data_IF_457363898186
#
_entry.id   IF_457363898186
#
_cell.length_a   1.000
_cell.length_b   1.000
_cell.length_c   1.000
_cell.angle_alpha   90.00
_cell.angle_beta   90.00
_cell.angle_gamma   90.00
#
_symmetry.space_group_name_H-M   'P 1'
#
loop_
_entity.id
_entity.type
_entity.pdbx_description
1 polymer ?
#
# COMPACT_ATOMS: atom_id res chain seq x y z
N UNK A 1 -13.45 -59.99 55.52
CA UNK A 1 -14.31 -59.72 54.22
C UNK A 1 -14.27 -58.26 53.55
N UNK A 2 -14.22 -58.46 52.11
CA UNK A 2 -14.10 -57.04 51.46
C UNK A 2 -14.06 -55.79 51.85
N UNK A 3 -12.86 -54.83 51.79
CA UNK A 3 -12.56 -53.56 51.72
C UNK A 3 -12.55 -53.16 50.05
N UNK A 4 -12.88 -52.26 50.03
CA UNK A 4 -13.31 -51.25 48.78
C UNK A 4 -12.28 -51.31 47.58
N UNK A 5 -12.38 -51.61 46.41
CA UNK A 5 -13.30 -51.11 45.46
C UNK A 5 -12.10 -49.93 44.66
N UNK A 6 -11.72 -50.56 43.81
CA UNK A 6 -11.19 -50.07 42.57
C UNK A 6 -11.97 -48.60 42.37
N UNK A 7 -10.17 -47.55 42.40
CA UNK A 7 -10.97 -46.45 40.95
C UNK A 7 -9.48 -45.46 41.14
N UNK A 8 -8.15 -45.78 40.95
CA UNK A 8 -7.62 -45.09 40.36
C UNK A 8 -7.30 -44.31 39.46
N UNK A 9 -8.52 -43.37 39.25
CA UNK A 9 -9.25 -42.60 38.30
C UNK A 9 -8.45 -41.24 38.30
N UNK A 10 -7.67 -41.29 37.23
CA UNK A 10 -7.39 -40.41 35.96
C UNK A 10 -7.42 -39.01 36.97
N UNK A 11 -6.25 -38.33 37.58
CA UNK A 11 -6.34 -36.92 37.60
C UNK A 11 -5.35 -36.32 36.98
N UNK A 12 -6.27 -36.18 35.26
CA UNK A 12 -5.97 -35.64 34.28
C UNK A 12 -7.28 -34.37 33.80
N UNK A 13 -7.56 -33.63 35.10
CA UNK A 13 -8.47 -32.56 34.11
C UNK A 13 -7.93 -31.40 34.70
N UNK A 14 -7.91 -31.42 33.27
CA UNK A 14 -8.14 -29.79 32.81
C UNK A 14 -7.59 -28.74 33.07
N UNK A 15 -6.18 -28.34 33.09
CA UNK A 15 -6.10 -27.19 32.91
C UNK A 15 -6.26 -26.66 31.89
N UNK A 16 -7.14 -26.18 31.51
CA UNK A 16 -7.83 -25.14 30.40
C UNK A 16 -6.93 -23.81 30.14
N UNK A 17 -5.74 -24.13 29.92
CA UNK A 17 -5.77 -22.31 29.47
C UNK A 17 -6.45 -21.66 28.45
N UNK A 18 -7.20 -20.88 29.45
CA UNK A 18 -7.67 -20.14 28.40
C UNK A 18 -6.45 -19.11 28.10
N UNK A 19 -5.83 -19.64 27.32
CA UNK A 19 -5.67 -18.49 26.90
C UNK A 19 -6.53 -17.32 25.92
N UNK A 20 -6.76 -16.56 27.16
CA UNK A 20 -7.81 -15.35 26.31
C UNK A 20 -6.51 -15.30 25.27
N UNK A 21 -6.84 -14.57 23.66
CA UNK A 21 -6.50 -14.16 23.31
C UNK A 21 -6.05 -12.75 23.58
N UNK A 22 -4.42 -12.87 23.97
CA UNK A 22 -4.14 -11.22 24.31
C UNK A 22 -3.59 -11.02 22.92
N UNK A 23 -4.31 -10.54 22.49
CA UNK A 23 -3.79 -9.86 20.99
C UNK A 23 -3.34 -8.78 21.15
N UNK A 24 -2.37 -8.30 21.72
CA UNK A 24 -1.39 -7.15 21.40
C UNK A 24 -2.04 -5.95 20.23
N UNK A 25 -2.13 -4.77 20.21
CA UNK A 25 -2.45 -3.70 19.26
C UNK A 25 -1.21 -3.88 17.76
N UNK A 26 -2.13 -4.73 16.92
CA UNK A 26 -1.18 -4.85 15.61
C UNK A 26 -2.11 -4.47 14.15
N UNK A 27 -1.36 -3.49 14.21
CA UNK A 27 -1.92 -2.83 12.93
C UNK A 27 -0.64 -2.52 11.76
N UNK A 28 -0.84 -2.51 10.49
CA UNK A 28 -0.20 -2.27 9.43
C UNK A 28 -0.49 -1.58 8.26
N UNK A 29 -0.19 0.23 8.35
CA UNK A 29 -0.68 1.54 7.63
C UNK A 29 -0.93 0.31 5.76
N UNK A 30 -1.43 1.66 5.24
CA UNK A 30 -1.33 1.72 3.75
C UNK A 30 0.10 1.75 3.24
N UNK A 31 0.27 0.53 2.48
CA UNK A 31 1.59 0.59 1.76
C UNK A 31 1.22 2.40 0.95
N UNK A 32 2.89 2.70 0.81
CA UNK A 32 3.35 4.13 0.11
C UNK A 32 3.19 3.82 -1.63
N UNK A 33 2.61 4.63 -2.50
CA UNK A 33 2.58 4.54 -3.54
C UNK A 33 3.84 5.36 -4.61
N UNK A 34 4.83 4.55 -4.96
CA UNK A 34 5.89 4.92 -5.57
C UNK A 34 5.89 5.33 -7.30
N UNK A 35 5.54 6.35 -8.31
CA UNK A 35 5.83 6.40 -9.47
C UNK A 35 7.34 6.36 -10.00
N UNK A 36 7.49 5.92 -11.08
CA UNK A 36 8.46 6.06 -12.03
C UNK A 36 8.50 6.11 -13.32
N UNK A 37 8.44 7.91 -14.02
CA UNK A 37 7.98 8.52 -14.92
C UNK A 37 8.91 8.46 -15.64
N UNK A 38 8.81 7.45 -17.22
CA UNK A 38 10.11 6.98 -17.90
C UNK A 38 9.67 8.01 -19.33
N UNK A 39 10.27 8.39 -20.49
CA UNK A 39 10.36 8.55 -21.50
C UNK A 39 9.80 7.16 -22.31
N UNK A 40 8.40 6.59 -22.95
CA UNK A 40 8.06 5.38 -23.81
C UNK A 40 8.99 5.10 -24.78
N UNK A 41 10.04 5.53 -25.31
CA UNK A 41 10.83 5.28 -26.58
C UNK A 41 12.19 4.73 -26.11
N UNK A 42 12.83 5.76 -25.15
CA UNK A 42 14.24 5.88 -24.84
C UNK A 42 14.39 4.81 -23.08
N UNK A 43 13.19 4.84 -22.25
CA UNK A 43 13.00 4.40 -20.98
C UNK A 43 13.80 4.91 -19.92
N UNK A 44 14.02 6.54 -20.57
CA UNK A 44 15.03 7.44 -19.66
C UNK A 44 13.55 8.05 -18.50
N UNK A 45 14.71 8.58 -17.42
CA UNK A 45 13.64 9.05 -16.58
C UNK A 45 13.51 10.53 -17.01
N UNK A 46 12.16 10.63 -17.08
CA UNK A 46 12.10 12.36 -16.80
C UNK A 46 12.10 13.33 -15.92
N UNK A 47 12.93 13.54 -15.05
CA UNK A 47 13.03 13.89 -14.07
C UNK A 47 15.15 14.34 -13.99
N UNK A 48 14.85 12.88 -14.50
CA UNK A 48 16.58 12.97 -14.58
C UNK A 48 17.25 13.84 -15.82
N UNK A 49 16.60 13.58 -17.06
CA UNK A 49 17.05 14.10 -17.96
C UNK A 49 16.92 15.45 -18.45
N UNK A 50 15.60 15.73 -16.97
CA UNK A 50 15.33 17.28 -17.18
C UNK A 50 14.51 17.80 -17.82
N UNK A 51 13.07 16.54 -18.62
CA UNK A 51 11.94 17.04 -19.12
C UNK A 51 10.74 17.75 -18.51
N UNK A 52 10.84 17.13 -17.31
CA UNK A 52 9.58 17.92 -16.31
C UNK A 52 10.73 18.22 -14.94
N UNK A 53 10.10 19.46 -14.56
CA UNK A 53 10.73 19.79 -13.28
C UNK A 53 10.10 19.39 -12.06
N UNK A 54 10.61 19.08 -10.92
CA UNK A 54 10.35 18.12 -9.94
C UNK A 54 9.39 19.37 -9.38
N UNK A 55 10.12 20.63 -9.06
CA UNK A 55 9.04 21.81 -8.04
C UNK A 55 8.13 21.87 -9.07
N UNK A 56 7.45 21.90 -10.16
CA UNK A 56 6.03 22.01 -11.04
C UNK A 56 5.11 20.86 -10.14
N UNK A 57 5.83 19.73 -10.07
CA UNK A 57 4.51 18.74 -9.72
C UNK A 57 3.72 19.00 -8.48
N UNK A 58 2.67 18.49 -9.36
CA UNK A 58 0.98 18.57 -8.17
C UNK A 58 0.85 17.08 -7.97
N UNK A 59 -0.30 17.09 -6.98
CA UNK A 59 -0.61 16.02 -6.62
C UNK A 59 -2.31 16.29 -6.00
N UNK A 60 -2.99 16.05 -6.71
CA UNK A 60 -4.33 16.47 -5.74
C UNK A 60 -5.69 15.36 -6.17
N UNK A 61 -6.60 15.35 -5.40
CA UNK A 61 -7.92 13.93 -5.08
C UNK A 61 -8.63 14.41 -6.55
N UNK A 62 -10.25 13.69 -5.98
CA UNK A 62 -11.14 13.84 -7.34
C UNK A 62 -11.74 15.36 -6.66
N UNK A 63 -11.27 16.26 -5.41
CA UNK A 63 -12.06 17.08 -4.36
C UNK A 63 -11.00 18.52 -5.23
N UNK A 64 -9.98 18.25 -5.99
CA UNK A 64 -9.30 19.37 -6.07
C UNK A 64 -8.06 19.70 -4.92
N UNK A 65 -8.25 18.96 -3.80
CA UNK A 65 -7.18 18.78 -2.10
C UNK A 65 -6.09 18.62 -2.46
N UNK A 66 -5.13 19.17 -2.16
CA UNK A 66 -3.54 18.61 -2.35
C UNK A 66 -3.38 17.67 -1.64
N UNK A 67 -2.51 16.70 -2.41
CA UNK A 67 -1.98 15.56 -1.83
C UNK A 67 -0.54 15.17 -1.15
N UNK A 68 0.23 15.18 0.05
CA UNK A 68 1.13 15.24 -0.15
C UNK A 68 2.18 14.07 -0.75
N UNK A 69 3.28 14.82 -1.68
CA UNK A 69 4.11 13.80 -2.17
C UNK A 69 5.50 14.02 -1.96
N UNK A 70 6.84 13.50 -1.97
CA UNK A 70 8.36 13.89 -1.55
C UNK A 70 8.78 13.14 -3.32
N UNK A 71 9.77 13.45 -3.51
CA UNK A 71 10.52 13.15 -4.44
C UNK A 71 11.60 12.74 -4.27
N UNK A 72 12.12 11.34 -4.18
CA UNK A 72 13.45 10.57 -3.61
C UNK A 72 13.87 10.26 -4.80
N UNK A 73 15.71 10.12 -4.71
CA UNK A 73 16.04 10.10 -5.55
C UNK A 73 16.95 8.07 -4.89
N UNK A 74 16.37 7.47 -6.20
CA UNK A 74 17.22 5.83 -5.85
C UNK A 74 16.94 5.32 -7.13
N UNK A 75 18.04 4.71 -7.18
CA UNK A 75 18.78 4.10 -8.11
C UNK A 75 19.07 4.57 -9.33
N UNK A 76 19.93 5.98 -9.49
CA UNK A 76 19.64 6.72 -10.56
C UNK A 76 18.59 7.66 -11.35
N UNK A 77 17.48 7.73 -10.49
CA UNK A 77 16.08 7.79 -10.79
C UNK A 77 15.52 8.91 -9.80
N UNK A 78 14.38 9.55 -10.37
CA UNK A 78 13.81 10.24 -9.16
C UNK A 78 12.44 9.45 -9.18
N UNK A 79 11.88 9.45 -7.89
CA UNK A 79 10.53 8.60 -7.58
C UNK A 79 9.36 9.39 -6.87
N UNK A 80 8.45 10.01 -7.89
CA UNK A 80 7.72 10.14 -6.82
C UNK A 80 6.66 9.39 -5.75
N UNK A 81 7.22 9.94 -4.46
CA UNK A 81 6.22 8.84 -3.31
C UNK A 81 5.01 9.67 -2.81
N UNK A 82 3.94 8.63 -2.38
CA UNK A 82 2.88 8.88 -1.95
C UNK A 82 2.47 8.29 -0.79
N UNK A 83 2.38 9.00 0.44
CA UNK A 83 2.46 8.37 1.84
C UNK A 83 0.87 8.09 2.53
N UNK A 84 0.59 9.37 1.62
CA UNK A 84 -1.00 9.82 2.41
C UNK A 84 -2.00 9.54 2.05
N UNK A 85 -1.95 8.19 1.25
CA UNK A 85 -3.17 7.71 0.01
C UNK A 85 -3.43 6.23 0.77
N UNK A 86 -4.58 6.09 0.39
CA UNK A 86 -4.90 4.32 1.11
C UNK A 86 -5.19 4.27 2.12
N UNK A 87 -5.79 5.36 2.98
CA UNK A 87 -6.34 5.01 4.18
C UNK A 87 -8.17 4.70 3.88
N UNK A 88 -8.61 5.41 3.25
CA UNK A 88 -10.12 5.82 2.61
C UNK A 88 -10.16 4.07 1.84
N UNK A 89 -11.07 3.54 2.46
CA UNK A 89 -11.40 2.27 1.92
C UNK A 89 -13.34 2.09 1.12
N UNK A 90 -13.07 3.84 0.20
CA UNK A 90 -14.21 3.86 -0.84
C UNK A 90 -13.27 3.75 -1.86
N UNK A 91 -13.81 3.85 -2.98
CA UNK A 91 -12.41 4.05 -3.95
C UNK A 91 -11.97 5.41 -4.60
N UNK A 92 -10.95 6.10 -4.19
CA UNK A 92 -10.63 7.12 -5.00
C UNK A 92 -9.90 7.71 -5.85
N UNK A 93 -10.23 8.48 -6.73
CA UNK A 93 -9.31 8.95 -7.72
C UNK A 93 -8.00 10.30 -7.52
N UNK A 94 -6.87 10.05 -8.10
CA UNK A 94 -5.82 10.90 -7.72
C UNK A 94 -5.41 11.52 -8.86
N UNK A 95 -5.31 12.24 -9.11
CA UNK A 95 -4.33 12.77 -10.42
C UNK A 95 -3.14 13.16 -9.77
N UNK A 96 -2.05 13.18 -10.78
CA UNK A 96 -0.60 13.77 -10.52
C UNK A 96 -0.38 14.64 -11.68
N UNK A 97 0.29 16.00 -12.12
CA UNK A 97 0.14 16.74 -12.75
C UNK A 97 1.78 17.11 -12.97
N UNK A 98 2.73 16.39 -13.50
CA UNK A 98 3.73 16.62 -14.37
C UNK A 98 4.08 17.93 -14.97
N UNK A 99 3.13 18.51 -15.62
CA UNK A 99 3.07 19.73 -16.22
C UNK A 99 1.45 20.11 -17.05
N UNK A 100 1.78 21.36 -17.43
CA UNK A 100 0.46 21.81 -17.79
C UNK A 100 -0.58 21.01 -18.71
N UNK A 101 0.08 19.98 -19.72
CA UNK A 101 -0.32 19.37 -20.75
C UNK A 101 -0.64 17.69 -20.06
N UNK A 102 0.43 17.53 -19.39
CA UNK A 102 0.99 15.91 -18.80
C UNK A 102 0.15 15.49 -17.22
N UNK A 103 -1.03 14.53 -17.44
CA UNK A 103 -1.89 14.42 -16.02
C UNK A 103 -1.81 12.81 -16.23
N UNK A 104 -1.34 12.42 -14.96
CA UNK A 104 -1.94 10.77 -14.71
C UNK A 104 -3.06 10.81 -13.85
N UNK A 105 -3.91 10.05 -14.19
CA UNK A 105 -4.83 9.78 -13.94
C UNK A 105 -5.22 8.31 -13.59
N UNK A 106 -5.44 8.11 -12.08
CA UNK A 106 -5.22 6.83 -11.44
C UNK A 106 -6.66 6.54 -9.87
N UNK A 107 -7.57 5.18 -10.22
CA UNK A 107 -8.13 5.19 -9.55
C UNK A 107 -7.56 4.21 -8.36
N UNK A 108 -7.71 4.45 -6.92
CA UNK A 108 -7.45 3.33 -6.13
C UNK A 108 -8.07 2.62 -5.06
N UNK A 109 -9.09 1.52 -4.72
CA UNK A 109 -9.62 1.05 -4.24
C UNK A 109 -8.69 -0.04 -3.01
N UNK A 110 -9.48 0.31 -1.98
CA UNK A 110 -8.59 -0.53 -0.73
C UNK A 110 -9.32 -1.02 -0.25
N UNK A 111 -9.42 -1.73 0.60
CA UNK A 111 -10.33 -2.94 1.66
C UNK A 111 -8.87 -2.66 2.93
N UNK A 112 -9.73 -2.92 4.29
CA UNK A 112 -9.38 -3.52 5.65
C UNK A 112 -9.54 -4.91 5.98
N UNK A 113 -8.38 -5.34 5.77
CA UNK A 113 -8.44 -7.07 6.00
C UNK A 113 -8.68 -7.23 7.91
N UNK A 114 -8.85 -7.75 8.42
CA UNK A 114 -8.59 -8.38 9.58
C UNK A 114 -8.28 -9.76 9.83
N UNK A 115 -7.46 -10.24 9.97
CA UNK A 115 -7.12 -11.51 10.61
C UNK A 115 -6.23 -12.18 11.58
N UNK A 116 -6.21 -12.91 12.23
CA UNK A 116 -5.14 -13.30 13.30
C UNK A 116 -5.36 -12.38 14.67
N UNK A 117 -6.26 -11.53 14.80
CA UNK A 117 -5.84 -9.83 15.52
C UNK A 117 -5.13 -8.99 15.08
N UNK A 118 -4.48 -8.72 13.92
CA UNK A 118 -4.16 -8.00 12.47
C UNK A 118 -4.90 -6.91 11.95
N UNK A 119 -5.32 -6.19 11.80
CA UNK A 119 -5.32 -5.26 11.01
C UNK A 119 -4.94 -4.92 9.82
N UNK A 120 -4.79 -4.62 8.35
CA UNK A 120 -3.82 -3.90 7.49
C UNK A 120 -4.80 -3.07 6.63
N UNK A 121 -4.24 -2.79 5.53
CA UNK A 121 -4.94 -2.44 3.98
C UNK A 121 -4.65 -3.23 2.79
N UNK A 122 -4.82 -3.33 2.26
CA UNK A 122 -5.02 -4.36 0.75
C UNK A 122 -5.24 -3.27 -0.23
N UNK A 123 -4.60 -3.74 -1.53
CA UNK A 123 -5.30 -2.83 -2.39
C UNK A 123 -6.27 -3.52 -3.44
N UNK A 124 -7.43 -3.34 -3.59
CA UNK A 124 -8.52 -4.48 -3.66
C UNK A 124 -8.40 -3.92 -5.33
N UNK A 125 -8.18 -2.63 -6.03
CA UNK A 125 -7.89 -1.95 -7.51
C UNK A 125 -7.18 -1.14 -7.71
N UNK A 126 -6.09 -0.84 -8.38
CA UNK A 126 -5.13 0.12 -8.88
C UNK A 126 -5.31 0.27 -10.39
N UNK A 127 -6.35 0.93 -10.90
CA UNK A 127 -6.85 1.10 -12.36
C UNK A 127 -5.68 3.11 -12.94
N UNK A 128 -5.13 2.63 -13.44
CA UNK A 128 -4.67 3.84 -14.40
C UNK A 128 -4.77 4.18 -15.69
N UNK A 129 -5.44 5.14 -16.03
CA UNK A 129 -6.49 5.14 -17.52
C UNK A 129 -5.40 5.94 -18.48
N UNK A 130 -4.66 6.58 -17.74
CA UNK A 130 -3.60 7.98 -18.96
C UNK A 130 -2.52 7.02 -19.62
N UNK A 131 -1.95 6.22 -19.32
CA UNK A 131 -0.54 5.68 -19.82
C UNK A 131 -0.20 4.85 -19.20
N UNK A 132 0.49 4.08 -20.53
CA UNK A 132 1.17 2.51 -20.09
C UNK A 132 1.85 2.49 -18.94
N UNK A 133 1.90 1.15 -17.87
CA UNK A 133 2.64 1.00 -16.51
C UNK A 133 2.91 -0.30 -16.23
N UNK A 134 3.81 -0.71 -15.91
CA UNK A 134 3.88 -1.71 -15.17
C UNK A 134 4.71 -1.61 -13.31
N UNK A 135 3.89 -2.56 -12.55
CA UNK A 135 4.32 -2.74 -11.36
C UNK A 135 5.49 -3.35 -10.95
N UNK A 136 6.64 -2.98 -10.27
CA UNK A 136 8.00 -3.89 -10.18
C UNK A 136 7.61 -4.58 -8.62
N UNK A 137 7.36 -5.67 -9.26
CA UNK A 137 6.84 -7.18 -8.23
C UNK A 137 7.89 -7.13 -6.78
N UNK A 138 9.03 -6.52 -6.96
CA UNK A 138 10.24 -6.59 -6.06
C UNK A 138 10.20 -5.57 -4.86
N UNK A 139 9.82 -4.40 -5.57
CA UNK A 139 10.05 -3.15 -5.17
C UNK A 139 8.32 -2.10 -4.83
N UNK A 140 7.78 -2.73 -5.67
CA UNK A 140 6.16 -1.61 -5.71
C UNK A 140 6.07 -0.44 -6.23
N UNK A 141 7.28 -0.20 -6.97
CA UNK A 141 7.53 0.66 -7.96
C UNK A 141 6.75 0.91 -9.16
N UNK A 142 5.83 2.00 -9.50
CA UNK A 142 4.96 1.83 -10.87
C UNK A 142 5.32 2.85 -11.50
N UNK A 143 6.09 2.12 -12.62
CA UNK A 143 6.60 2.51 -13.82
C UNK A 143 5.49 2.99 -14.62
N UNK A 144 5.58 4.56 -15.06
CA UNK A 144 4.81 5.01 -15.99
C UNK A 144 5.49 5.58 -17.19
N UNK A 145 4.86 5.01 -18.56
CA UNK A 145 5.50 5.37 -19.72
C UNK A 145 4.79 6.55 -20.13
N UNK A 146 5.36 8.18 -20.16
CA UNK A 146 4.95 9.14 -21.03
C UNK A 146 5.15 9.27 -22.23
#
# INVERSE_FOLDING_TARGET
>A
MKKNTLLLLILIFTISCNLSNDCGECFTPPRQFNFDFVDKDTEENLFVNDTFDKDAVTVFDENDEDVNFQMVFYNEKYILSIAEIGWNTEPKTYTIKLSDDVLIVFELDMSTVSSDCCTYFEVENFTLQTYEHTESPTTGIIQVKI
#
